data_IF_372639428215
#
_entry.id   IF_372639428215
#
_cell.length_a   1.000
_cell.length_b   1.000
_cell.length_c   1.000
_cell.angle_alpha   90.00
_cell.angle_beta   90.00
_cell.angle_gamma   90.00
#
_symmetry.space_group_name_H-M   'P 1'
#
loop_
_entity.id
_entity.type
_entity.pdbx_description
1 polymer ?
#
# COMPACT_ATOMS: atom_id res chain seq x y z
N UNK A 1 36.47 -6.39 -3.49
CA UNK A 1 34.92 -7.01 -4.12
C UNK A 1 33.76 -6.63 -3.80
N UNK A 2 33.34 -5.44 -4.52
CA UNK A 2 31.75 -4.94 -4.34
C UNK A 2 30.88 -5.56 -4.29
N UNK A 3 30.32 -5.90 -3.16
CA UNK A 3 29.09 -6.80 -2.55
C UNK A 3 28.01 -6.23 -3.39
N UNK A 4 27.85 -6.52 -4.50
CA UNK A 4 26.62 -5.79 -5.27
C UNK A 4 25.54 -6.41 -4.68
N UNK A 5 24.86 -5.50 -3.60
CA UNK A 5 23.25 -5.38 -2.99
C UNK A 5 22.34 -5.24 -3.59
N UNK A 6 21.83 -6.49 -4.09
CA UNK A 6 20.73 -6.38 -5.14
C UNK A 6 19.37 -5.63 -4.59
N UNK A 7 19.26 -5.47 -3.61
CA UNK A 7 18.31 -4.52 -2.75
C UNK A 7 18.44 -3.23 -3.00
N UNK A 8 19.63 -2.63 -3.27
CA UNK A 8 20.10 -1.22 -2.88
C UNK A 8 18.93 -0.20 -3.69
N UNK A 9 18.31 -0.56 -4.96
CA UNK A 9 17.41 0.16 -5.79
C UNK A 9 15.94 0.09 -5.30
N UNK A 10 15.51 -0.39 -4.33
CA UNK A 10 14.07 -0.82 -3.49
C UNK A 10 14.36 0.40 -2.65
N UNK A 11 13.40 1.78 -2.58
CA UNK A 11 13.30 2.79 -2.48
C UNK A 11 13.05 2.62 -0.56
N UNK A 12 12.80 1.80 -0.10
CA UNK A 12 12.39 1.65 1.13
C UNK A 12 13.80 1.39 1.83
N UNK A 13 15.06 0.49 1.01
CA UNK A 13 16.07 0.76 2.10
C UNK A 13 16.74 2.36 2.37
N UNK A 14 16.97 2.84 3.32
CA UNK A 14 17.26 3.83 3.96
C UNK A 14 16.36 4.75 4.37
N UNK A 15 14.90 4.17 4.48
CA UNK A 15 14.01 5.00 4.82
C UNK A 15 13.02 4.57 5.80
N UNK A 16 13.14 5.35 7.11
CA UNK A 16 12.34 4.72 7.94
C UNK A 16 10.71 4.49 8.18
N UNK A 17 9.85 3.76 8.77
CA UNK A 17 8.62 3.48 8.75
C UNK A 17 8.05 4.91 8.88
N UNK A 18 8.50 5.57 9.84
CA UNK A 18 7.97 7.35 10.09
C UNK A 18 8.41 8.01 8.74
N UNK A 19 9.27 8.03 8.35
CA UNK A 19 9.52 9.35 7.11
C UNK A 19 8.62 8.55 5.63
N UNK A 20 8.24 7.42 5.46
CA UNK A 20 7.49 6.81 4.24
C UNK A 20 5.85 7.45 5.03
N UNK A 21 5.37 7.00 5.89
CA UNK A 21 4.25 7.76 6.33
C UNK A 21 3.85 9.20 6.38
N UNK A 22 4.96 9.86 6.90
CA UNK A 22 4.93 11.53 6.85
C UNK A 22 5.09 12.05 5.20
N UNK A 23 5.77 11.19 4.64
CA UNK A 23 5.54 11.75 2.89
C UNK A 23 4.35 11.30 2.29
N UNK A 24 3.69 9.90 2.64
CA UNK A 24 2.16 10.15 2.23
C UNK A 24 1.15 10.81 2.86
N UNK A 25 1.20 10.63 3.88
CA UNK A 25 0.07 11.61 4.60
C UNK A 25 0.49 13.71 4.49
N UNK A 26 1.87 13.62 4.05
CA UNK A 26 2.01 15.21 3.19
C UNK A 26 1.11 15.57 1.90
N UNK A 27 1.60 14.48 1.27
CA UNK A 27 0.71 14.81 -0.44
C UNK A 27 -0.42 14.27 -0.32
N UNK A 28 -0.71 13.00 0.27
CA UNK A 28 -2.20 12.49 0.57
C UNK A 28 -3.54 13.19 1.55
N UNK A 29 -2.62 13.43 2.59
CA UNK A 29 -3.60 12.96 3.54
C UNK A 29 -4.06 11.83 4.53
N UNK A 30 -4.55 11.98 5.49
CA UNK A 30 -5.37 11.06 6.26
C UNK A 30 -6.42 10.36 5.58
N UNK A 31 -7.12 11.43 5.20
CA UNK A 31 -8.45 11.06 4.46
C UNK A 31 -8.22 10.04 3.25
N UNK A 32 -7.79 10.51 2.14
CA UNK A 32 -7.41 9.80 0.84
C UNK A 32 -7.10 8.16 1.21
N UNK A 33 -5.60 8.44 2.28
CA UNK A 33 -4.95 7.36 2.76
C UNK A 33 -6.14 6.40 3.47
N UNK A 34 -7.16 6.72 4.38
CA UNK A 34 -7.96 5.65 4.39
C UNK A 34 -8.91 5.65 3.73
N UNK A 35 -9.51 6.21 2.86
CA UNK A 35 -10.11 5.94 1.25
C UNK A 35 -9.44 4.39 0.76
N UNK A 36 -8.79 4.49 0.47
CA UNK A 36 -7.73 3.73 -0.69
C UNK A 36 -7.23 2.47 0.18
N UNK A 37 -7.03 2.51 1.89
CA UNK A 37 -5.99 1.66 2.76
C UNK A 37 -7.12 1.16 3.55
N UNK A 38 -8.35 1.81 3.61
CA UNK A 38 -9.42 1.12 4.74
C UNK A 38 -8.49 0.75 6.16
N UNK A 39 -7.56 1.73 6.46
CA UNK A 39 -7.02 1.53 7.88
C UNK A 39 -7.09 2.41 9.16
N UNK A 40 -8.12 1.70 10.04
CA UNK A 40 -8.66 2.27 11.21
C UNK A 40 -7.64 3.40 11.90
N UNK A 41 -6.78 3.11 12.06
CA UNK A 41 -5.40 4.08 12.53
C UNK A 41 -5.33 5.59 11.96
N UNK A 42 -6.06 5.55 10.27
CA UNK A 42 -6.74 6.89 9.73
C UNK A 42 -7.60 7.03 10.17
N UNK A 43 -8.69 6.69 10.24
CA UNK A 43 -10.06 7.16 11.03
C UNK A 43 -10.24 7.58 12.73
N UNK A 44 -9.71 7.09 13.02
CA UNK A 44 -10.03 6.96 14.62
C UNK A 44 -9.47 7.85 15.60
N UNK A 45 -7.74 8.23 15.31
CA UNK A 45 -7.25 9.35 15.10
C UNK A 45 -6.27 9.75 15.00
N UNK A 46 -6.28 9.95 13.27
CA UNK A 46 -5.03 10.38 12.55
C UNK A 46 -4.41 11.48 13.16
N UNK A 47 -2.88 10.73 13.59
CA UNK A 47 -1.93 11.03 13.86
C UNK A 47 -0.36 10.36 13.17
N UNK A 48 0.57 10.99 12.92
CA UNK A 48 1.68 10.12 12.21
C UNK A 48 2.21 9.54 14.00
N UNK A 49 2.28 9.99 14.99
CA UNK A 49 2.56 9.18 16.26
C UNK A 49 1.43 7.84 16.67
N UNK A 50 0.24 8.17 16.33
CA UNK A 50 -1.13 7.27 16.75
C UNK A 50 -0.26 5.76 15.70
N UNK A 51 -0.38 6.37 14.39
CA UNK A 51 -0.74 5.60 13.07
C UNK A 51 0.64 4.96 13.12
N UNK A 52 2.15 5.20 13.78
CA UNK A 52 3.08 4.37 13.59
C UNK A 52 3.17 3.49 15.07
N UNK A 53 2.53 4.05 15.98
CA UNK A 53 2.58 2.95 16.97
C UNK A 53 1.12 2.06 16.86
N UNK A 54 0.53 1.45 15.99
CA UNK A 54 -0.39 1.25 15.51
C UNK A 54 0.40 0.19 13.92
N UNK A 55 1.05 0.70 13.30
CA UNK A 55 1.82 -0.25 12.13
C UNK A 55 2.97 -0.92 12.46
N UNK A 56 3.58 -0.47 13.84
CA UNK A 56 4.67 -1.40 14.31
C UNK A 56 4.31 -2.71 14.92
N UNK A 57 2.88 -2.65 15.42
CA UNK A 57 2.24 -3.82 16.00
C UNK A 57 1.36 -4.72 14.70
N UNK A 58 1.27 -4.05 13.67
CA UNK A 58 0.39 -4.67 12.52
C UNK A 58 1.11 -4.49 11.40
N UNK A 59 1.49 -5.55 11.44
CA UNK A 59 2.97 -6.22 10.61
C UNK A 59 1.87 -6.55 8.52
N UNK A 60 1.07 -7.03 8.20
CA UNK A 60 0.49 -6.53 7.28
C UNK A 60 -0.04 -5.15 6.97
N UNK A 61 -0.39 -4.36 8.28
CA UNK A 61 -0.86 -2.86 8.16
C UNK A 61 0.76 -2.12 7.52
N UNK A 62 1.42 -2.38 7.78
CA UNK A 62 3.24 -1.57 7.71
C UNK A 62 3.40 -2.60 5.93
N UNK A 63 3.26 -3.46 5.94
CA UNK A 63 3.32 -3.65 4.37
C UNK A 63 2.57 -3.20 3.60
N UNK A 64 1.39 -3.10 3.77
CA UNK A 64 0.40 -2.67 2.47
C UNK A 64 0.58 -0.71 2.60
N UNK A 65 1.33 -0.34 3.72
CA UNK A 65 1.47 1.53 3.57
C UNK A 65 2.63 1.03 2.35
N UNK A 66 3.62 0.25 2.82
CA UNK A 66 4.78 0.09 2.09
C UNK A 66 4.63 -0.11 0.55
N UNK A 67 3.97 -0.94 0.30
CA UNK A 67 3.53 -1.46 -0.55
C UNK A 67 2.87 -0.24 -1.56
N UNK A 68 2.00 0.39 -1.08
CA UNK A 68 1.45 1.61 -1.48
C UNK A 68 2.33 2.62 -1.94
N UNK A 69 3.22 2.96 -1.12
CA UNK A 69 4.52 3.66 -0.94
C UNK A 69 5.14 3.21 -2.07
N UNK A 70 5.84 1.93 -2.37
CA UNK A 70 6.16 1.79 -4.01
C UNK A 70 5.54 2.03 -5.13
N UNK A 71 4.03 1.35 -4.94
CA UNK A 71 3.48 1.51 -6.19
C UNK A 71 2.88 2.83 -6.48
N UNK A 72 1.78 3.30 -5.58
CA UNK A 72 1.10 4.12 -5.61
C UNK A 72 1.91 6.01 -5.79
N UNK A 73 2.78 5.93 -4.80
CA UNK A 73 3.72 6.87 -4.35
C UNK A 73 5.04 7.38 -5.11
N UNK A 74 6.19 6.06 -5.52
CA UNK A 74 7.07 6.04 -6.31
C UNK A 74 6.61 5.36 -8.05
N UNK A 75 5.42 5.30 -8.20
CA UNK A 75 5.00 4.90 -9.24
C UNK A 75 5.40 4.02 -9.65
N UNK A 76 6.35 2.72 -9.16
CA UNK A 76 7.34 1.58 -9.56
C UNK A 76 6.19 0.49 -10.44
N UNK A 77 6.82 0.24 -10.81
CA UNK A 77 5.73 -0.78 -12.10
C UNK A 77 5.82 -1.89 -11.27
N UNK A 78 4.48 -2.73 -11.20
CA UNK A 78 4.03 -3.66 -10.31
C UNK A 78 4.99 -4.99 -10.66
N UNK A 79 5.85 -5.56 -9.24
CA UNK A 79 6.64 -6.26 -9.16
C UNK A 79 5.97 -7.89 -9.44
N UNK A 80 6.92 -8.95 -9.61
CA UNK A 80 6.70 -10.28 -10.93
C UNK A 80 5.54 -10.59 -9.40
N UNK A 81 4.98 -12.15 -9.97
CA UNK A 81 4.21 -12.89 -8.74
C UNK A 81 5.05 -13.12 -7.85
N UNK A 82 6.43 -13.76 -7.94
CA UNK A 82 7.70 -14.40 -7.19
C UNK A 82 7.78 -14.01 -5.96
N UNK A 83 8.21 -12.12 -6.48
CA UNK A 83 8.54 -10.69 -5.61
C UNK A 83 7.78 -10.58 -4.98
N UNK A 84 6.27 -10.17 -5.42
CA UNK A 84 5.40 -10.02 -4.74
C UNK A 84 4.71 -11.11 -3.89
N UNK A 85 4.76 -11.79 -3.72
CA UNK A 85 4.53 -12.79 -1.99
C UNK A 85 5.28 -12.50 -1.12
N UNK A 86 6.86 -12.04 -1.57
CA UNK A 86 7.95 -11.05 -0.24
C UNK A 86 7.27 -10.21 0.25
N UNK A 87 7.21 -9.65 1.20
CA UNK A 87 7.50 -8.47 2.12
C UNK A 87 7.64 -7.11 1.43
N UNK A 88 6.91 -6.12 1.08
CA UNK A 88 7.63 -5.05 -0.07
C UNK A 88 9.36 -4.77 0.22
N UNK A 89 9.81 -4.75 1.85
CA UNK A 89 11.18 -4.12 1.66
C UNK A 89 12.16 -5.30 1.40
N UNK A 90 11.96 -6.77 1.04
CA UNK A 90 12.32 -7.96 0.73
C UNK A 90 12.28 -7.75 -1.24
N UNK A 91 11.47 -6.98 -1.62
CA UNK A 91 11.77 -6.68 -2.96
C UNK A 91 12.56 -6.51 -3.39
N UNK A 92 13.05 -7.24 -5.24
CA UNK A 92 13.97 -6.92 -5.94
C UNK A 92 13.36 -5.76 -6.53
N UNK A 93 14.09 -4.65 -6.63
CA UNK A 93 13.61 -3.47 -7.70
C UNK A 93 14.83 -3.57 -8.96
N UNK A 94 14.60 -4.30 -10.08
CA UNK A 94 15.50 -3.44 -11.39
C UNK A 94 16.02 -2.20 -11.40
N UNK A 95 17.54 -2.66 -11.49
CA UNK A 95 17.86 -1.35 -11.64
C UNK A 95 17.74 -0.13 -12.65
N UNK A 96 17.35 -1.04 -13.78
CA UNK A 96 16.03 -0.08 -14.78
C UNK A 96 15.13 0.85 -14.37
N UNK A 97 14.47 0.40 -13.28
CA UNK A 97 13.01 0.98 -12.51
C UNK A 97 13.60 2.13 -11.89
N UNK A 98 12.97 3.36 -12.47
CA UNK A 98 13.08 4.26 -11.51
C UNK A 98 11.93 4.67 -11.00
N UNK A 99 12.06 5.90 -9.72
CA UNK A 99 10.92 5.96 -9.35
C UNK A 99 10.11 7.06 -9.91
N UNK A 100 8.85 7.16 -10.47
CA UNK A 100 8.08 8.03 -10.93
C UNK A 100 7.34 8.92 -10.09
N UNK A 101 6.07 10.06 -10.26
CA UNK A 101 5.95 10.99 -9.71
C UNK A 101 4.64 10.34 -8.89
N UNK A 102 4.44 10.89 -7.99
CA UNK A 102 3.42 10.59 -6.86
C UNK A 102 2.01 10.34 -7.90
N UNK A 103 0.87 9.15 -8.29
CA UNK A 103 -0.20 9.22 -8.76
C UNK A 103 -1.06 10.06 -8.14
N UNK A 104 -2.25 10.43 -8.75
CA UNK A 104 -3.35 11.48 -8.42
C UNK A 104 -4.01 10.33 -8.13
N UNK A 105 -4.67 11.14 -6.61
CA UNK A 105 -5.55 10.11 -6.16
C UNK A 105 -6.91 11.14 -5.59
N UNK A 106 -7.76 10.45 -5.97
CA UNK A 106 -9.48 10.76 -6.05
C UNK A 106 -10.18 9.83 -4.81
N UNK A 107 -10.99 10.60 -4.30
CA UNK A 107 -11.83 10.04 -3.76
C UNK A 107 -13.06 8.77 -4.51
N UNK A 108 -13.49 9.49 -5.69
CA UNK A 108 -14.23 8.60 -6.36
C UNK A 108 -13.98 7.40 -6.86
N UNK A 109 -12.42 7.50 -7.17
CA UNK A 109 -11.80 6.33 -7.48
C UNK A 109 -11.58 5.70 -6.65
N UNK A 110 -11.74 6.14 -5.33
CA UNK A 110 -11.78 5.33 -3.70
C UNK A 110 -12.76 4.25 -3.80
N UNK A 111 -14.30 5.33 -4.02
CA UNK A 111 -15.42 4.27 -4.06
C UNK A 111 -15.51 3.71 -5.22
N UNK A 112 -15.26 3.83 -6.48
CA UNK A 112 -15.37 3.01 -7.44
C UNK A 112 -14.57 1.93 -6.75
N UNK A 113 -13.27 1.48 -6.57
CA UNK A 113 -12.50 0.53 -6.13
C UNK A 113 -13.49 0.11 -5.12
N UNK A 114 -13.72 0.41 -4.09
CA UNK A 114 -14.47 -0.24 -3.26
C UNK A 114 -15.98 -0.84 -3.60
N UNK A 115 -16.73 -0.05 -4.61
CA UNK A 115 -17.87 -0.99 -5.34
C UNK A 115 -17.46 -1.87 -5.96
N UNK A 116 -16.26 -1.73 -6.75
CA UNK A 116 -15.66 -3.34 -7.27
C UNK A 116 -15.30 -4.10 -6.60
N UNK A 117 -14.92 -3.89 -5.48
CA UNK A 117 -14.37 -5.21 -4.67
C UNK A 117 -15.64 -5.84 -4.11
N UNK A 118 -16.59 -4.61 -3.08
CA UNK A 118 -17.91 -5.39 -2.81
C UNK A 118 -18.32 -6.14 -4.01
N UNK A 119 -18.72 -5.78 -5.20
CA UNK A 119 -19.57 -6.55 -5.62
C UNK A 119 -18.89 -7.54 -6.20
N UNK A 120 -17.23 -7.93 -6.62
CA UNK A 120 -16.47 -8.86 -6.54
C UNK A 120 -16.77 -10.20 -5.82
N UNK A 121 -16.61 -9.42 -4.57
CA UNK A 121 -16.74 -10.41 -2.92
C UNK A 121 -18.25 -10.88 -2.68
N UNK A 122 -19.28 -9.98 -3.24
CA UNK A 122 -20.76 -10.78 -3.57
C UNK A 122 -20.82 -11.83 -4.50
N UNK A 123 -20.18 -11.84 -5.95
CA UNK A 123 -20.53 -13.08 -6.57
C UNK A 123 -19.49 -13.55 -6.21
N UNK A 124 -18.43 -13.71 -5.49
CA UNK A 124 -17.49 -14.92 -5.12
C UNK A 124 -18.37 -15.60 -3.77
N UNK A 125 -19.34 -14.99 -3.10
CA UNK A 125 -20.03 -15.51 -2.27
C UNK A 125 -21.56 -16.13 -2.34
N UNK A 126 -22.12 -15.68 -3.60
CA UNK A 126 -23.36 -15.81 -4.36
C UNK A 126 -23.12 -17.40 -4.56
N UNK A 127 -24.26 -18.19 -4.37
CA UNK A 127 -24.39 -19.44 -5.34
C UNK A 127 -26.14 -19.42 -5.48
N UNK A 128 -26.09 -20.70 -6.29
CA UNK A 128 -27.61 -20.72 -6.77
C UNK A 128 -28.51 -21.09 -5.58
N UNK A 129 -28.53 -21.06 -4.70
CA UNK A 129 -29.18 -21.40 -3.81
C UNK A 129 -29.29 -20.06 -2.67
N UNK A 130 -27.94 -19.24 -2.36
CA UNK A 130 -27.97 -17.62 -1.88
C UNK A 130 -27.53 -16.71 -2.73
N UNK A 131 -28.35 -16.20 -3.37
CA UNK A 131 -27.94 -15.40 -4.26
C UNK A 131 -27.32 -13.94 -3.68
N UNK A 132 -27.77 -13.67 -2.66
CA UNK A 132 -27.69 -12.28 -1.52
C UNK A 132 -25.80 -12.77 -1.23
N UNK A 133 -25.63 -13.82 -1.07
CA UNK A 133 -24.19 -14.58 -0.26
C UNK A 133 -24.01 -14.11 1.24
N UNK A 134 -23.36 -14.86 1.70
CA UNK A 134 -23.49 -14.89 3.19
C UNK A 134 -22.43 -13.58 3.56
#
# INVERSE_FOLDING_TARGET
MSSNNIYENNPLHGIGLEQVLTELVDHYGFEILNAYLNLNCFNTNPSIKSSLKFLKKTEWAKDKIEGFYLYQFKSLPRADESQFLLPPRDRIVPPHHKPGEPAELSFDDAENLRQKIAKKTRERSSTPDNPWGK
#
